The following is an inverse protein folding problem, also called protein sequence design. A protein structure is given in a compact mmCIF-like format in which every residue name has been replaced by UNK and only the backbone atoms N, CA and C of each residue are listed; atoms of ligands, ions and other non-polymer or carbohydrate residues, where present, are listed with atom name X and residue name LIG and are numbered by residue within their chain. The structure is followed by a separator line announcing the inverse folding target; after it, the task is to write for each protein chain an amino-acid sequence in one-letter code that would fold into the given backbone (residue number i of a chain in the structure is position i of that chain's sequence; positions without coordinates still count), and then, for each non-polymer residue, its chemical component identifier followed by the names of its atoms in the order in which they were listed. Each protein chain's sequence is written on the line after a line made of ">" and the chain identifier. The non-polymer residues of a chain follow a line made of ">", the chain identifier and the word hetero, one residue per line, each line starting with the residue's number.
data_IF_101136717293
#
_entry.id   IF_101136717293
#
_cell.length_a   1.000
_cell.length_b   1.000
_cell.length_c   1.000
_cell.angle_alpha   90.00
_cell.angle_beta   90.00
_cell.angle_gamma   90.00
#
_symmetry.space_group_name_H-M   'P 1'
#
loop_
_entity.id
_entity.type
_entity.pdbx_description
1 polymer ?
#
# COMPACT_ATOMS: atom_id res chain seq x y z
N UNK A 1 -2.13 -13.05 -28.74
CA UNK A 1 -2.28 -14.02 -27.46
C UNK A 1 -3.49 -13.24 -27.14
N UNK A 2 -4.75 -13.90 -27.20
CA UNK A 2 -5.79 -13.80 -26.40
C UNK A 2 -6.16 -13.72 -25.05
N UNK A 3 -5.71 -12.43 -24.18
CA UNK A 3 -5.74 -12.47 -22.90
C UNK A 3 -7.01 -13.75 -22.11
N UNK A 4 -6.73 -14.74 -22.12
CA UNK A 4 -7.20 -15.77 -21.42
C UNK A 4 -8.23 -15.21 -19.89
N UNK A 5 -9.44 -15.07 -20.18
CA UNK A 5 -9.68 -14.28 -19.13
C UNK A 5 -9.81 -14.80 -17.63
N UNK A 6 -9.46 -14.89 -16.73
CA UNK A 6 -8.58 -15.27 -15.68
C UNK A 6 -10.26 -15.20 -14.92
N UNK A 7 -10.98 -15.04 -14.84
CA UNK A 7 -12.41 -14.75 -14.51
C UNK A 7 -13.17 -16.15 -14.89
N UNK A 8 -12.89 -16.55 -16.25
CA UNK A 8 -13.48 -18.04 -16.45
C UNK A 8 -12.65 -19.20 -16.47
N UNK A 9 -11.51 -19.46 -15.72
CA UNK A 9 -10.67 -20.53 -15.02
C UNK A 9 -11.28 -21.04 -13.83
N UNK A 10 -11.44 -22.26 -13.52
CA UNK A 10 -12.08 -23.09 -12.41
C UNK A 10 -11.51 -22.49 -11.68
N UNK A 11 -12.76 -22.36 -10.30
CA UNK A 11 -12.16 -22.44 -8.75
C UNK A 11 -10.95 -23.46 -8.06
N UNK A 12 -9.99 -23.57 -8.28
CA UNK A 12 -9.35 -24.19 -7.59
C UNK A 12 -7.63 -23.42 -6.67
N UNK A 13 -7.15 -24.29 -5.94
CA UNK A 13 -6.19 -23.60 -4.76
C UNK A 13 -5.18 -23.37 -5.92
N UNK A 14 -4.56 -24.04 -7.03
CA UNK A 14 -3.87 -23.67 -7.48
C UNK A 14 -4.11 -22.50 -8.62
N UNK A 15 -5.47 -22.15 -8.77
CA UNK A 15 -5.36 -20.81 -9.77
C UNK A 15 -5.61 -19.28 -9.09
N UNK A 16 -6.22 -19.94 -7.71
CA UNK A 16 -6.36 -18.87 -7.10
C UNK A 16 -4.62 -18.19 -6.45
N UNK A 17 -3.71 -19.17 -6.22
CA UNK A 17 -2.50 -18.77 -5.83
C UNK A 17 -1.66 -18.59 -7.12
N UNK A 18 -1.86 -19.31 -8.34
CA UNK A 18 -1.38 -18.57 -9.18
C UNK A 18 -1.41 -16.93 -9.74
N UNK A 19 -2.91 -16.30 -9.21
CA UNK A 19 -3.47 -15.40 -9.40
C UNK A 19 -2.69 -14.55 -7.95
N UNK A 20 -2.87 -15.01 -6.70
CA UNK A 20 -2.50 -14.27 -5.85
C UNK A 20 -0.80 -14.13 -5.25
N UNK A 21 -0.13 -14.96 -6.07
CA UNK A 21 1.31 -14.90 -6.02
C UNK A 21 2.16 -13.62 -6.22
N UNK A 22 1.90 -13.09 -8.03
CA UNK A 22 2.35 -11.88 -8.23
C UNK A 22 2.07 -10.84 -7.26
N UNK A 23 0.99 -10.80 -6.36
CA UNK A 23 0.39 -9.86 -6.20
C UNK A 23 0.93 -9.85 -4.21
N UNK A 24 1.23 -11.12 -3.71
CA UNK A 24 1.69 -11.40 -2.43
C UNK A 24 3.22 -10.59 -2.63
N UNK A 25 4.02 -10.99 -4.03
CA UNK A 25 5.15 -11.21 -4.07
C UNK A 25 5.44 -9.30 -4.23
N UNK A 26 4.14 -8.86 -5.10
CA UNK A 26 4.36 -6.83 -4.81
C UNK A 26 4.37 -6.43 -3.32
N UNK A 27 3.52 -6.42 -2.68
CA UNK A 27 3.31 -6.39 -1.34
C UNK A 27 4.30 -6.56 -0.46
N UNK A 28 5.26 -8.29 -0.77
CA UNK A 28 6.28 -7.81 0.08
C UNK A 28 7.38 -7.17 -0.22
N UNK A 29 7.75 -7.17 -1.57
CA UNK A 29 8.51 -6.19 -2.56
C UNK A 29 9.00 -4.75 -1.87
N UNK A 30 7.36 -4.47 -1.82
CA UNK A 30 6.97 -3.01 -1.44
C UNK A 30 7.17 -2.74 0.03
N UNK A 31 6.90 -3.76 0.96
CA UNK A 31 7.43 -3.61 2.49
C UNK A 31 9.13 -3.80 2.87
N UNK A 32 9.77 -4.47 1.45
CA UNK A 32 11.11 -4.49 1.69
C UNK A 32 11.73 -3.01 1.25
N UNK A 33 11.29 -2.61 0.27
CA UNK A 33 11.20 -2.09 0.05
C UNK A 33 11.55 -0.48 0.31
N UNK A 34 10.29 -0.23 1.45
CA UNK A 34 10.10 1.04 2.26
C UNK A 34 10.96 0.95 3.38
N UNK A 35 11.53 -0.28 3.64
CA UNK A 35 12.56 -0.34 5.05
C UNK A 35 14.05 -0.40 4.79
N UNK A 36 14.35 -0.08 3.21
CA UNK A 36 15.50 0.12 2.12
C UNK A 36 15.23 1.32 2.10
N UNK A 37 14.25 2.33 1.70
CA UNK A 37 14.19 3.48 1.07
C UNK A 37 14.56 4.58 2.51
N UNK A 38 14.08 3.98 3.84
CA UNK A 38 14.01 4.97 5.08
C UNK A 38 15.77 4.81 5.76
N UNK A 39 16.19 3.54 5.34
CA UNK A 39 17.75 3.36 5.83
C UNK A 39 18.96 4.08 4.86
N UNK A 40 18.38 4.50 3.54
CA UNK A 40 19.08 5.11 2.85
C UNK A 40 19.02 6.45 2.98
N UNK A 41 17.93 7.36 3.23
CA UNK A 41 17.79 8.55 4.13
C UNK A 41 18.47 8.42 5.19
N UNK A 42 18.24 7.73 6.41
CA UNK A 42 19.14 7.65 7.59
C UNK A 42 20.34 8.33 7.04
N UNK A 43 20.92 7.28 6.60
CA UNK A 43 22.22 6.93 6.60
C UNK A 43 23.43 8.10 5.47
N UNK A 44 22.55 8.45 4.52
CA UNK A 44 23.22 9.62 3.53
C UNK A 44 22.48 10.99 3.82
N UNK A 45 21.42 11.15 4.64
CA UNK A 45 21.34 12.55 4.76
C UNK A 45 21.46 12.98 5.93
N UNK A 46 21.20 12.46 7.19
CA UNK A 46 21.44 12.42 8.83
C UNK A 46 20.28 12.26 9.15
N UNK A 47 20.09 12.55 10.54
CA UNK A 47 18.93 12.52 11.64
C UNK A 47 17.88 13.66 11.11
N UNK A 48 18.32 14.88 11.12
CA UNK A 48 17.74 16.22 10.71
C UNK A 48 16.60 16.00 9.69
N UNK A 49 17.35 15.31 8.32
CA UNK A 49 16.37 14.74 7.42
C UNK A 49 15.13 14.06 7.69
N UNK A 50 15.88 12.44 8.45
CA UNK A 50 14.65 11.46 8.93
C UNK A 50 13.51 12.21 9.40
N UNK A 51 13.73 13.17 10.29
CA UNK A 51 13.24 13.75 11.32
C UNK A 51 12.20 14.88 10.82
N UNK A 52 12.65 15.32 9.27
CA UNK A 52 11.96 15.96 8.28
C UNK A 52 10.65 15.25 7.79
N UNK A 53 11.38 13.93 7.50
CA UNK A 53 10.21 13.59 6.88
C UNK A 53 9.48 12.87 7.66
N UNK A 54 9.29 12.12 9.20
CA UNK A 54 8.59 11.87 9.91
C UNK A 54 7.68 12.76 10.06
N UNK A 55 8.19 13.87 10.45
CA UNK A 55 7.28 15.37 10.36
C UNK A 55 6.41 15.55 9.42
N UNK A 56 6.16 14.52 8.03
CA UNK A 56 5.73 14.72 6.80
C UNK A 56 4.74 13.88 6.81
N UNK A 57 4.72 12.64 7.72
CA UNK A 57 3.69 10.98 7.47
C UNK A 57 2.63 11.25 7.72
N UNK A 58 2.26 12.28 8.40
CA UNK A 58 0.37 12.35 8.64
C UNK A 58 -0.02 12.66 7.40
N UNK A 59 0.55 13.32 6.67
CA UNK A 59 0.12 14.25 5.26
C UNK A 59 0.14 13.05 4.67
N UNK A 60 1.24 12.32 4.33
CA UNK A 60 1.55 11.18 3.61
C UNK A 60 0.59 9.76 3.55
N UNK A 61 0.47 9.50 4.85
CA UNK A 61 -0.50 8.96 5.22
C UNK A 61 -1.79 8.72 5.25
N UNK A 62 -2.05 10.38 5.14
CA UNK A 62 -3.40 10.66 4.72
C UNK A 62 -3.66 10.98 2.90
N UNK A 63 -2.63 11.24 1.86
CA UNK A 63 -2.71 10.81 0.84
C UNK A 63 -2.77 9.49 0.37
N UNK A 64 -2.08 8.53 1.07
CA UNK A 64 -1.91 6.93 0.74
C UNK A 64 -3.30 6.72 1.48
N UNK A 65 -4.03 6.53 2.70
CA UNK A 65 -5.20 6.11 2.76
C UNK A 65 -6.45 6.65 1.66
N UNK A 66 -6.47 7.95 1.25
CA UNK A 66 -7.13 8.09 0.18
C UNK A 66 -7.08 7.38 -0.90
N UNK A 67 -5.71 7.14 -1.35
CA UNK A 67 -5.50 6.59 -2.68
C UNK A 67 -5.95 5.46 -2.65
N UNK A 68 -5.47 4.76 -0.96
CA UNK A 68 -5.75 3.38 -1.41
C UNK A 68 -7.78 3.15 -1.15
N UNK A 69 -7.99 4.04 -0.39
CA UNK A 69 -9.88 3.71 -0.39
C UNK A 69 -10.62 3.68 -2.20
N UNK A 70 -9.85 4.83 -3.18
CA UNK A 70 -10.24 4.94 -4.55
C UNK A 70 -9.77 3.77 -5.32
N UNK A 71 -8.88 3.00 -4.82
CA UNK A 71 -7.94 2.23 -5.49
C UNK A 71 -9.06 0.92 -5.05
N UNK A 72 -9.03 0.51 -4.31
CA UNK A 72 -9.92 -0.74 -3.61
C UNK A 72 -11.61 -0.77 -4.13
N UNK A 73 -11.84 0.58 -3.51
CA UNK A 73 -13.52 0.58 -3.54
C UNK A 73 -13.68 1.07 -5.26
N UNK A 74 -12.90 1.66 -5.99
CA UNK A 74 -13.10 1.34 -7.64
C UNK A 74 -13.32 0.11 -7.90
N UNK A 75 -11.62 -0.39 -7.50
CA UNK A 75 -11.68 -2.08 -7.97
C UNK A 75 -13.01 -2.83 -7.92
N UNK A 76 -13.29 -2.81 -6.66
CA UNK A 76 -15.16 -3.48 -6.44
C UNK A 76 -15.71 -2.94 -7.48
N UNK A 77 -15.87 -1.72 -7.56
CA UNK A 77 -17.35 -1.24 -8.20
C UNK A 77 -17.09 -1.84 -9.68
N UNK A 78 -15.95 -1.35 -10.47
CA UNK A 78 -15.48 -1.92 -11.71
C UNK A 78 -15.68 -3.84 -11.90
N UNK A 79 -15.18 -3.87 -11.26
CA UNK A 79 -15.37 -5.62 -11.29
C UNK A 79 -16.79 -5.96 -11.19
N UNK A 80 -17.40 -5.77 -10.38
CA UNK A 80 -18.82 -6.38 -10.06
C UNK A 80 -19.26 -5.63 -11.56
N UNK A 81 -18.95 -4.83 -12.10
CA UNK A 81 -20.02 -4.53 -13.26
C UNK A 81 -19.45 -5.12 -14.94
N UNK A 82 -18.19 -5.32 -14.74
CA UNK A 82 -18.21 -6.28 -15.78
C UNK A 82 -18.15 -8.14 -15.22
N UNK A 83 -18.34 -8.52 -13.81
CA UNK A 83 -19.24 -9.46 -13.56
C UNK A 83 -20.85 -9.63 -13.67
N UNK A 84 -21.46 -8.21 -13.79
CA UNK A 84 -22.36 -8.37 -14.32
C UNK A 84 -22.68 -8.28 -15.88
N UNK A 85 -21.58 -8.73 -16.89
CA UNK A 85 -21.54 -8.97 -18.42
C UNK A 85 -21.40 -7.19 -18.64
N UNK A 86 -21.74 -6.16 -18.40
CA UNK A 86 -21.95 -4.70 -18.27
C UNK A 86 -20.32 -4.53 -18.82
N UNK A 87 -19.47 -5.06 -19.71
CA UNK A 87 -18.28 -4.69 -19.85
C UNK A 87 -18.13 -3.41 -20.16
N UNK A 88 -18.73 -2.40 -20.76
CA UNK A 88 -18.91 -0.81 -21.51
C UNK A 88 -19.05 -0.32 -20.39
N UNK A 89 -20.31 -0.08 -19.13
CA UNK A 89 -20.43 0.29 -17.92
C UNK A 89 -19.38 0.18 -17.09
N UNK A 90 -18.32 -1.33 -16.90
CA UNK A 90 -17.24 -1.67 -16.20
C UNK A 90 -16.20 0.23 -16.70
N UNK A 91 -15.88 0.05 -18.04
CA UNK A 91 -14.76 0.91 -18.78
C UNK A 91 -15.18 2.71 -18.40
N UNK A 92 -16.40 2.84 -18.67
CA UNK A 92 -16.68 4.00 -18.28
C UNK A 92 -16.76 4.19 -16.76
N UNK A 93 -17.31 3.49 -15.92
CA UNK A 93 -17.11 3.42 -14.04
C UNK A 93 -15.25 3.77 -13.90
N UNK A 94 -14.31 3.00 -14.96
CA UNK A 94 -12.92 2.95 -14.91
C UNK A 94 -12.36 3.94 -15.17
N UNK A 95 -12.84 5.00 -16.79
CA UNK A 95 -12.41 6.26 -16.81
C UNK A 95 -12.74 7.23 -15.99
N UNK A 96 -13.82 7.37 -15.41
CA UNK A 96 -14.52 8.14 -14.89
C UNK A 96 -13.60 8.33 -13.11
N UNK A 97 -13.70 7.45 -12.97
CA UNK A 97 -12.78 6.90 -11.68
C UNK A 97 -10.95 7.89 -11.73
N UNK A 98 -10.77 7.46 -12.54
CA UNK A 98 -9.39 7.82 -12.82
C UNK A 98 -9.61 9.49 -12.79
N UNK A 99 -10.29 9.80 -13.76
CA UNK A 99 -10.81 11.79 -13.64
C UNK A 99 -11.07 12.35 -12.25
N UNK A 100 -11.44 11.12 -12.05
CA UNK A 100 -11.76 11.11 -9.89
C UNK A 100 -10.28 11.71 -9.44
N UNK A 101 -9.41 10.64 -9.27
CA UNK A 101 -8.02 10.76 -9.10
C UNK A 101 -7.54 11.72 -9.61
N UNK A 102 -7.53 11.72 -10.53
CA UNK A 102 -6.76 13.23 -10.69
C UNK A 102 -7.61 14.50 -10.51
N UNK A 103 -8.53 15.05 -10.29
CA UNK A 103 -9.27 15.82 -9.33
C UNK A 103 -8.68 16.08 -7.68
N UNK A 104 -9.30 15.05 -7.39
CA UNK A 104 -8.68 14.60 -5.73
C UNK A 104 -6.90 15.24 -5.76
N UNK A 105 -6.19 14.25 -6.72
CA UNK A 105 -4.58 14.95 -6.33
C UNK A 105 -4.98 16.10 -6.93
N UNK A 106 -5.42 16.71 -7.42
CA UNK A 106 -4.90 18.37 -7.63
C UNK A 106 -5.40 19.14 -6.71
N UNK A 107 -7.07 18.79 -5.85
CA UNK A 107 -7.22 19.07 -4.49
C UNK A 107 -6.45 19.12 -3.20
N UNK A 108 -5.64 17.92 -2.98
CA UNK A 108 -4.87 17.51 -2.17
C UNK A 108 -3.60 18.52 -2.27
N UNK A 109 -3.11 18.50 -3.67
CA UNK A 109 -1.94 19.32 -3.93
C UNK A 109 -2.49 20.70 -3.44
N UNK A 110 -3.35 21.22 -4.15
CA UNK A 110 -3.85 22.63 -3.35
C UNK A 110 -3.35 23.24 -1.95
N UNK A 111 -4.71 22.35 -1.32
CA UNK A 111 -4.90 22.11 0.11
C UNK A 111 -3.30 21.95 0.54
N UNK A 112 -2.44 21.22 0.54
CA UNK A 112 -1.69 20.61 0.96
C UNK A 112 -0.45 22.49 0.85
N UNK A 113 -0.37 22.89 -0.13
CA UNK A 113 0.16 23.67 -0.69
C UNK A 113 -0.51 25.14 0.69
N UNK A 114 -1.50 25.19 0.65
CA UNK A 114 -2.33 26.18 1.34
C UNK A 114 -1.98 26.23 2.99
N UNK A 115 -2.36 24.83 3.60
CA UNK A 115 -2.22 24.58 4.46
C UNK A 115 -0.95 24.34 5.40
N UNK A 116 0.16 24.42 4.54
CA UNK A 116 1.61 23.57 4.98
C UNK A 116 2.43 24.99 6.14
N UNK A 117 1.87 25.89 5.41
CA UNK A 117 2.56 27.33 6.55
C UNK A 117 1.92 27.08 7.39
N UNK A 118 0.52 26.97 7.63
CA UNK A 118 0.10 27.00 8.85
C UNK A 118 -0.04 26.11 9.83
N UNK A 119 0.49 24.77 9.17
CA UNK A 119 0.53 23.42 9.45
C UNK A 119 1.92 23.92 10.75
N UNK A 120 2.98 24.34 10.00
CA UNK A 120 4.41 24.22 10.47
C UNK A 120 4.66 25.32 11.16
N UNK A 121 3.87 26.43 10.95
CA UNK A 121 4.38 27.31 11.96
C UNK A 121 3.85 27.63 13.48
N UNK A 122 3.11 26.60 13.81
CA UNK A 122 2.41 25.90 15.30
C UNK A 122 3.52 25.14 15.83
N UNK A 123 4.37 24.41 14.74
CA UNK A 123 5.37 23.35 15.32
C UNK A 123 6.93 24.02 15.89
N UNK A 124 6.90 24.01 17.38
CA UNK A 124 8.65 24.07 18.11
C UNK A 124 9.63 22.93 17.82
N UNK A 125 9.79 23.26 16.51
CA UNK A 125 11.14 22.47 15.82
C UNK A 125 12.18 23.25 15.27
N UNK A 126 13.54 22.79 15.02
CA UNK A 126 14.55 23.54 14.86
C UNK A 126 14.19 24.22 13.38
N UNK A 127 14.52 25.79 12.85
CA UNK A 127 14.55 26.17 11.66
C UNK A 127 15.20 24.89 10.41
N UNK A 128 15.89 24.18 11.06
CA UNK A 128 16.79 23.26 9.70
C UNK A 128 15.44 22.27 9.46
N UNK A 129 15.17 21.45 10.76
CA UNK A 129 14.42 20.63 10.82
C UNK A 129 12.71 21.27 9.56
N UNK A 130 12.46 22.07 9.87
CA UNK A 130 11.48 22.50 9.32
C UNK A 130 11.49 23.35 7.97
N UNK A 131 12.99 23.87 7.22
CA UNK A 131 13.23 23.91 6.23
C UNK A 131 13.38 22.58 5.24
N UNK A 132 14.03 21.53 5.69
CA UNK A 132 13.83 20.21 5.00
C UNK A 132 12.48 19.62 5.11
N UNK A 133 11.25 19.66 5.61
CA UNK A 133 10.16 19.15 5.96
C UNK A 133 9.66 19.93 4.80
N UNK A 134 9.73 21.45 4.39
CA UNK A 134 9.01 22.33 3.76
C UNK A 134 9.60 21.42 2.14
N UNK A 135 10.90 21.94 1.93
CA UNK A 135 11.46 21.15 0.67
C UNK A 135 10.55 19.91 0.12
N UNK A 136 10.93 18.98 1.73
CA UNK A 136 10.29 17.37 1.02
C UNK A 136 8.80 17.76 0.55
N UNK A 137 8.23 17.82 1.61
CA UNK A 137 6.83 17.68 1.04
C UNK A 137 6.43 18.40 0.08
N UNK A 138 6.82 19.96 -0.01
CA UNK A 138 6.30 20.93 -1.40
C UNK A 138 6.56 19.82 -2.47
N UNK A 139 7.92 19.08 -2.80
CA UNK A 139 7.86 18.45 -3.79
C UNK A 139 7.53 16.78 -3.89
N UNK A 140 6.91 16.30 -2.70
CA UNK A 140 5.97 15.10 -2.96
C UNK A 140 5.03 15.27 -3.05
N UNK A 141 4.19 16.65 -2.87
CA UNK A 141 2.87 17.14 -3.35
C UNK A 141 2.78 17.12 -4.95
N UNK A 142 3.29 17.77 -5.36
CA UNK A 142 3.45 18.10 -7.03
C UNK A 142 3.90 16.20 -7.00
N UNK A 143 4.06 15.34 -6.79
CA UNK A 143 3.36 14.01 -7.60
C UNK A 143 2.61 13.29 -6.84
N UNK A 144 1.55 13.99 -5.78
CA UNK A 144 0.33 13.54 -4.88
C UNK A 144 -0.67 12.63 -6.37
N UNK A 145 -0.87 13.22 -7.64
CA UNK A 145 -1.19 12.67 -8.72
C UNK A 145 -0.96 11.36 -9.10
N UNK A 146 0.41 11.32 -9.95
CA UNK A 146 1.53 9.80 -9.77
C UNK A 146 1.26 8.85 -8.91
N UNK A 147 1.13 9.36 -7.18
CA UNK A 147 1.09 8.47 -5.80
C UNK A 147 -0.47 7.79 -6.38
N UNK A 148 -1.46 8.80 -6.38
CA UNK A 148 -2.92 8.18 -6.23
C UNK A 148 -3.02 7.11 -7.70
N UNK A 149 -2.84 7.92 -8.89
CA UNK A 149 -2.35 7.19 -10.08
C UNK A 149 -1.73 5.36 -10.08
N UNK A 150 -0.69 5.28 -9.31
CA UNK A 150 -0.24 4.47 -9.14
C UNK A 150 -0.95 3.59 -8.45
N UNK A 151 -1.49 3.82 -7.33
CA UNK A 151 -2.07 2.90 -6.42
C UNK A 151 -3.48 2.38 -7.44
N UNK A 152 -4.04 2.90 -7.69
CA UNK A 152 -5.28 2.76 -8.80
C UNK A 152 -4.85 1.68 -10.01
N UNK A 153 -3.82 2.31 -10.68
CA UNK A 153 -3.56 1.07 -12.08
C UNK A 153 -2.73 0.04 -11.03
N UNK A 154 -1.87 -0.10 -9.91
CA UNK A 154 -2.12 -1.38 -9.52
C UNK A 154 -3.00 -2.22 -9.18
N UNK A 155 -3.87 -1.50 -9.17
CA UNK A 155 -4.78 -2.22 -8.21
C UNK A 155 -6.01 -3.15 -9.65
N UNK A 156 -6.12 -1.68 -10.60
CA UNK A 156 -6.50 -2.04 -11.54
C UNK A 156 -5.82 -3.12 -12.67
N UNK A 157 -4.83 -3.17 -13.04
CA UNK A 157 -3.83 -4.02 -13.70
C UNK A 157 -4.22 -5.39 -12.78
N UNK A 158 -4.12 -5.48 -11.28
CA UNK A 158 -4.53 -6.60 -10.96
C UNK A 158 -6.52 -7.12 -11.39
N UNK A 159 -6.99 -6.53 -11.43
CA UNK A 159 -8.45 -6.07 -11.33
C UNK A 159 -8.68 -6.58 -13.35
N UNK A 160 -7.89 -6.23 -14.24
CA UNK A 160 -7.87 -6.54 -15.70
C UNK A 160 -6.87 -7.73 -15.90
N UNK A 161 -6.68 -9.03 -14.86
CA UNK A 161 -5.82 -9.70 -15.12
C UNK A 161 -4.59 -9.94 -15.17
N UNK A 162 -3.96 -8.83 -15.00
CA UNK A 162 -2.47 -8.58 -15.15
C UNK A 162 -1.80 -8.44 -13.79
N UNK A 163 -1.86 -9.15 -12.89
CA UNK A 163 -1.09 -8.86 -11.48
C UNK A 163 0.42 -9.05 -11.66
N UNK A 164 0.81 -9.92 -12.53
CA UNK A 164 2.66 -10.14 -12.89
C UNK A 164 2.78 -8.33 -13.41
N UNK A 165 1.96 -7.83 -14.72
CA UNK A 165 2.38 -6.59 -14.76
C UNK A 165 2.72 -5.61 -13.54
N UNK A 166 1.38 -5.64 -12.86
CA UNK A 166 1.69 -4.78 -11.75
C UNK A 166 3.01 -5.03 -10.67
N UNK A 167 3.08 -6.52 -10.46
CA UNK A 167 4.51 -6.60 -9.76
C UNK A 167 5.52 -5.96 -10.06
N UNK A 168 5.89 -6.16 -11.61
CA UNK A 168 7.05 -5.86 -12.29
C UNK A 168 6.99 -4.54 -12.28
N UNK A 169 6.24 -3.70 -12.65
CA UNK A 169 5.60 -2.42 -12.14
C UNK A 169 6.34 -1.80 -11.07
N UNK A 170 5.88 -2.04 -10.02
CA UNK A 170 6.16 -2.11 -8.38
C UNK A 170 7.60 -2.14 -8.66
N UNK A 171 8.62 -3.26 -8.84
CA UNK A 171 9.79 -3.75 -8.96
C UNK A 171 10.73 -2.74 -9.20
N UNK A 172 10.42 -2.45 -10.43
CA UNK A 172 10.98 -1.12 -11.58
C UNK A 172 10.82 0.14 -11.11
N UNK A 173 9.67 0.48 -10.33
CA UNK A 173 9.48 1.72 -10.05
C UNK A 173 10.42 1.65 -8.57
N UNK A 174 10.66 0.53 -7.70
CA UNK A 174 11.57 0.54 -6.32
C UNK A 174 12.59 0.62 -6.87
N UNK A 175 13.30 0.03 -7.71
CA UNK A 175 14.71 -0.48 -7.96
C UNK A 175 15.04 0.88 -8.89
N UNK A 176 13.83 1.53 -9.58
CA UNK A 176 14.31 2.82 -10.21
C UNK A 176 14.60 4.31 -8.81
N UNK A 177 13.55 4.19 -7.78
CA UNK A 177 13.67 5.24 -7.00
C UNK A 177 15.15 4.94 -6.21
N UNK A 178 15.36 3.51 -5.51
CA UNK A 178 16.89 3.62 -4.89
C UNK A 178 17.88 3.81 -5.93
N UNK A 179 17.65 3.76 -7.04
CA UNK A 179 19.22 4.20 -8.24
C UNK A 179 18.78 6.23 -8.14
N UNK A 180 17.82 6.63 -8.10
CA UNK A 180 17.44 8.15 -8.31
C UNK A 180 18.27 8.40 -6.51
N UNK A 181 17.69 7.58 -5.76
CA UNK A 181 18.16 8.24 -3.86
C UNK A 181 19.71 8.21 -3.92
N UNK A 182 20.13 7.45 -4.52
CA UNK A 182 21.87 6.88 -4.15
C UNK A 182 22.33 8.36 -5.33
N UNK A 183 21.48 8.57 -6.53
CA UNK A 183 22.40 9.83 -7.30
C UNK A 183 22.02 10.98 -6.70
N UNK A 184 21.00 11.45 -6.54
CA UNK A 184 20.04 12.20 -6.26
C UNK A 184 20.77 12.70 -4.47
N UNK A 185 20.74 12.18 -3.61
CA UNK A 185 20.91 12.11 -2.26
C UNK A 185 22.49 12.08 -2.36
N UNK A 186 23.20 11.18 -2.99
CA UNK A 186 24.44 10.54 -2.69
C UNK A 186 25.79 11.40 -3.69
N UNK A 187 25.37 11.19 -4.77
CA UNK A 187 26.19 11.81 -5.24
C UNK A 187 25.67 13.31 -5.92
N UNK A 188 24.65 13.70 -6.02
CA UNK A 188 24.36 15.35 -6.29
C UNK A 188 24.06 16.21 -4.95
N UNK A 189 24.02 15.61 -4.09
CA UNK A 189 23.92 16.20 -2.62
C UNK A 189 22.32 16.78 -2.20
N UNK A 190 21.36 16.66 -2.94
CA UNK A 190 20.47 17.29 -3.32
C UNK A 190 19.36 17.25 -1.78
N UNK A 191 19.65 16.22 -0.95
CA UNK A 191 19.41 16.26 0.57
C UNK A 191 17.60 16.00 0.36
N UNK A 192 16.79 15.95 1.44
CA UNK A 192 15.47 15.78 1.00
C UNK A 192 14.93 16.09 0.10
N UNK A 193 15.25 16.96 -0.80
CA UNK A 193 14.48 17.32 -2.33
C UNK A 193 14.97 16.05 -3.13
N UNK A 194 16.23 15.48 -3.24
CA UNK A 194 16.40 14.34 -3.99
C UNK A 194 15.79 13.34 -3.40
N UNK A 195 15.27 12.70 -2.30
CA UNK A 195 14.64 11.67 -2.10
C UNK A 195 13.02 11.97 -2.40
N UNK A 196 12.18 13.36 -2.04
CA UNK A 196 11.11 13.37 -2.81
C UNK A 196 10.81 13.26 -4.32
N UNK A 197 12.07 13.64 -4.90
CA UNK A 197 11.95 13.26 -6.50
C UNK A 197 12.00 11.67 -6.43
N UNK A 198 13.27 11.34 -5.85
CA UNK A 198 13.24 9.91 -6.41
C UNK A 198 12.29 8.69 -6.18
N UNK A 199 11.14 9.14 -5.14
CA UNK A 199 9.97 8.37 -4.56
C UNK A 199 9.13 8.89 -5.79
N UNK A 200 8.78 10.10 -6.01
CA UNK A 200 7.92 10.38 -7.04
C UNK A 200 7.77 10.03 -8.68
N UNK A 201 9.35 9.87 -9.10
CA UNK A 201 9.84 9.03 -10.24
C UNK A 201 9.49 7.56 -10.50
N UNK A 202 9.93 6.74 -8.85
CA UNK A 202 9.86 6.04 -8.80
C UNK A 202 7.95 5.11 -9.22
N UNK A 203 7.34 6.30 -8.56
CA UNK A 203 5.64 5.98 -8.33
C UNK A 203 5.08 6.08 -10.23
N UNK A 204 5.86 7.04 -10.52
CA UNK A 204 5.35 7.65 -12.28
C UNK A 204 5.72 5.85 -12.84
N UNK A 205 6.51 5.39 -12.64
CA UNK A 205 6.56 4.30 -13.62
C UNK A 205 5.11 3.81 -13.58
N UNK A 206 4.83 3.11 -12.83
CA UNK A 206 3.29 2.39 -12.83
C UNK A 206 2.58 3.47 -13.57
N UNK A 207 2.21 4.43 -13.30
CA UNK A 207 1.62 5.35 -13.54
C UNK A 207 1.54 5.39 -15.30
N UNK A 208 2.77 5.79 -15.99
CA UNK A 208 2.79 5.98 -17.20
C UNK A 208 2.62 4.30 -17.95
N UNK A 209 3.08 2.97 -17.49
CA UNK A 209 3.16 1.98 -18.12
C UNK A 209 1.41 1.45 -17.74
N UNK A 210 0.62 2.07 -16.30
CA UNK A 210 -0.80 2.05 -16.48
C UNK A 210 -1.66 2.29 -17.47
N UNK A 211 -0.92 4.16 -17.72
CA UNK A 211 -1.95 4.85 -19.41
C UNK A 211 -1.48 4.17 -20.43
N UNK A 212 -0.24 3.32 -20.92
CA UNK A 212 -0.14 2.97 -21.87
C UNK A 212 -0.85 1.55 -22.39
N UNK A 213 -1.21 0.78 -20.99
CA UNK A 213 -1.51 -0.50 -21.03
C UNK A 213 -2.96 -0.25 -21.24
N UNK A 214 -3.69 0.81 -20.64
CA UNK A 214 -5.36 1.00 -20.57
C UNK A 214 -5.85 2.15 -21.65
N UNK A 215 -4.54 2.53 -22.34
CA UNK A 215 -5.19 2.89 -24.24
C UNK A 215 -5.41 2.09 -25.06
N UNK A 216 -5.48 0.44 -24.67
CA UNK A 216 -5.50 -0.36 -25.91
C UNK A 216 -6.41 -1.03 -25.48
N UNK A 217 -7.58 -0.88 -26.44
CA UNK A 217 -8.52 -1.32 -25.90
C UNK A 217 -9.11 -2.74 -26.44
N UNK A 218 -8.22 -3.59 -26.25
CA UNK A 218 -7.85 -5.31 -26.73
C UNK A 218 -8.14 -5.63 -24.82
N UNK A 219 -7.34 -5.02 -23.78
CA UNK A 219 -7.70 -4.96 -22.79
C UNK A 219 -9.08 -5.30 -22.16
N UNK A 220 -9.48 -6.14 -21.39
CA UNK A 220 -10.60 -6.26 -20.12
C UNK A 220 -11.11 -4.62 -19.38
N UNK A 221 -10.13 -3.93 -18.87
CA UNK A 221 -10.26 -2.73 -18.72
C UNK A 221 -9.28 -1.73 -20.21
N UNK A 222 -10.02 -0.67 -20.12
CA UNK A 222 -9.35 0.51 -21.24
C UNK A 222 -9.96 1.31 -21.02
N UNK A 223 -9.23 2.79 -21.70
CA UNK A 223 -9.73 4.09 -21.44
C UNK A 223 -11.32 3.84 -22.52
N UNK A 224 -12.35 4.95 -21.85
CA UNK A 224 -13.59 5.26 -22.56
C UNK A 224 -13.68 6.21 -22.87
N UNK A 225 -15.00 6.74 -22.64
CA UNK A 225 -15.92 8.07 -22.68
C UNK A 225 -16.07 8.21 -21.13
N UNK A 226 -16.04 9.01 -20.36
CA UNK A 226 -16.12 8.58 -18.87
C UNK A 226 -17.65 9.16 -18.67
N UNK A 227 -18.49 8.57 -18.19
CA UNK A 227 -19.70 8.69 -17.63
C UNK A 227 -19.67 9.36 -16.23
N UNK A 228 -19.87 10.12 -15.63
CA UNK A 228 -19.75 10.93 -14.53
C UNK A 228 -21.28 10.63 -13.83
N UNK A 229 -21.00 9.93 -12.50
CA UNK A 229 -21.97 9.58 -11.63
C UNK A 229 -21.45 9.31 -10.33
N UNK A 230 -22.45 10.19 -9.30
CA UNK A 230 -22.31 10.17 -8.18
C UNK A 230 -22.52 9.17 -7.12
N UNK A 231 -23.64 8.27 -7.63
CA UNK A 231 -23.68 7.16 -6.88
C UNK A 231 -22.24 6.29 -7.24
N UNK A 232 -21.65 5.71 -8.66
CA UNK A 232 -20.43 5.30 -8.70
C UNK A 232 -19.48 5.96 -7.82
N UNK A 233 -19.04 7.08 -7.71
CA UNK A 233 -18.50 7.58 -7.13
C UNK A 233 -18.67 7.21 -5.51
N UNK A 234 -20.07 7.42 -4.83
CA UNK A 234 -20.29 6.80 -3.14
C UNK A 234 -19.74 5.53 -3.07
N UNK A 235 -20.72 4.73 -4.00
CA UNK A 235 -20.24 3.32 -4.25
C UNK A 235 -19.27 2.34 -4.00
N UNK A 236 -18.00 3.60 -4.71
CA UNK A 236 -16.76 3.20 -4.35
C UNK A 236 -15.54 3.87 -2.89
N UNK A 237 -16.28 5.12 -2.46
CA UNK A 237 -15.66 5.68 -1.30
C UNK A 237 -16.21 4.35 -0.33
N UNK A 238 -17.84 3.80 -0.42
CA UNK A 238 -18.30 3.15 0.76
C UNK A 238 -17.52 2.24 0.79
N UNK A 239 -17.09 1.30 -0.27
CA UNK A 239 -16.85 -0.18 -0.22
C UNK A 239 -14.93 0.26 -0.29
N UNK A 240 -14.32 1.43 0.14
CA UNK A 240 -13.11 1.72 0.10
C UNK A 240 -12.95 1.79 1.35
N UNK A 241 -13.92 2.51 2.01
CA UNK A 241 -13.76 3.42 3.59
C UNK A 241 -13.27 2.63 4.57
N UNK A 242 -13.18 1.31 4.50
CA UNK A 242 -12.63 0.43 5.55
C UNK A 242 -11.18 0.03 5.57
N UNK A 243 -10.82 0.14 4.40
CA UNK A 243 -9.06 -0.29 3.82
C UNK A 243 -9.17 1.24 4.28
N UNK A 244 -9.26 2.90 4.11
CA UNK A 244 -8.84 3.98 4.51
C UNK A 244 -8.69 3.72 6.00
N UNK A 245 -9.58 3.61 6.75
CA UNK A 245 -9.68 3.79 8.20
C UNK A 245 -9.01 2.98 9.01
N UNK A 246 -8.31 1.41 7.86
CA UNK A 246 -7.68 0.72 8.38
C UNK A 246 -6.25 1.23 8.32
N UNK A 247 -5.64 2.12 7.35
CA UNK A 247 -4.63 2.85 7.12
C UNK A 247 -4.31 3.76 7.99
N UNK A 248 -5.54 4.57 8.53
CA UNK A 248 -5.38 5.56 9.36
C UNK A 248 -5.20 4.87 10.65
N UNK A 249 -6.14 4.00 11.54
CA UNK A 249 -5.73 3.23 12.75
C UNK A 249 -4.28 2.42 12.36
N UNK A 250 -3.37 2.31 11.75
CA UNK A 250 -2.60 1.55 11.41
C UNK A 250 -1.63 2.83 12.04
N UNK A 251 -1.42 3.84 11.59
CA UNK A 251 -0.42 5.45 11.80
C UNK A 251 -1.08 5.40 12.74
N UNK A 252 -2.37 6.06 13.53
CA UNK A 252 -2.35 6.08 15.26
C UNK A 252 -1.69 5.35 15.95
N UNK A 253 -1.95 3.79 15.85
CA UNK A 253 -1.48 3.11 16.58
C UNK A 253 0.32 3.11 16.69
N UNK A 254 0.80 3.18 15.50
CA UNK A 254 2.12 3.58 15.74
C UNK A 254 2.33 4.32 16.37
N UNK A 255 1.78 6.00 16.14
CA UNK A 255 2.18 7.16 17.03
C UNK A 255 1.67 6.74 18.78
N UNK A 256 1.29 5.97 18.65
CA UNK A 256 0.65 5.48 20.04
C UNK A 256 1.70 4.16 20.43
N UNK A 257 2.42 3.87 19.94
CA UNK A 257 3.10 2.44 20.74
C UNK A 257 4.55 3.95 20.73
N UNK A 258 4.97 4.61 19.89
CA UNK A 258 6.40 4.94 19.91
C UNK A 258 6.01 6.32 21.16
N UNK A 259 4.95 7.19 21.07
CA UNK A 259 5.06 7.95 22.77
C UNK A 259 5.13 7.06 23.80
N UNK A 260 4.04 5.78 24.19
CA UNK A 260 4.27 5.05 25.23
C UNK A 260 5.48 4.30 25.56
N UNK A 261 6.48 3.81 24.70
CA UNK A 261 7.93 3.34 24.88
C UNK A 261 8.71 4.30 24.76
N UNK A 262 8.56 5.73 24.32
CA UNK A 262 9.47 6.42 25.00
C UNK A 262 9.18 7.11 26.25
N UNK A 263 7.82 7.21 26.21
CA UNK A 263 7.53 7.60 27.89
C UNK A 263 7.72 6.49 29.25
N UNK A 264 7.97 5.16 28.55
CA UNK A 264 8.24 4.13 29.97
C UNK A 264 9.23 3.66 29.78
N UNK A 265 9.96 3.38 28.47
CA UNK A 265 11.42 2.40 28.07
C UNK A 265 12.21 3.39 27.49
N UNK A 266 12.06 4.44 26.88
CA UNK A 266 12.94 5.60 27.06
C UNK A 266 13.26 5.25 24.81
N UNK A 267 14.50 5.69 24.65
CA UNK A 267 14.98 5.62 23.38
C UNK A 267 15.16 3.89 22.99
N UNK A 268 15.79 3.40 24.00
CA UNK A 268 15.94 2.05 23.59
C UNK A 268 13.76 1.20 23.11
N UNK A 269 13.14 2.33 23.66
CA UNK A 269 11.59 1.14 23.16
C UNK A 269 11.26 1.53 22.04
N UNK A 270 11.40 3.46 21.79
CA UNK A 270 11.47 3.51 20.82
C UNK A 270 12.26 2.45 19.24
N UNK A 271 13.53 2.28 19.87
CA UNK A 271 14.48 1.44 18.58
C UNK A 271 13.80 0.31 18.45
N UNK A 272 13.10 -0.35 20.25
CA UNK A 272 12.09 -1.93 19.71
C UNK A 272 11.44 -1.70 18.98
N UNK A 273 10.28 -1.37 19.13
CA UNK A 273 9.34 -1.28 18.93
C UNK A 273 8.95 -0.93 17.48
N UNK A 274 10.03 -0.09 16.87
CA UNK A 274 10.17 0.33 14.87
C UNK A 274 10.80 -1.47 14.63
N UNK A 275 11.52 -1.92 15.42
CA UNK A 275 12.17 -3.35 14.83
C UNK A 275 10.83 -4.29 14.37
N UNK A 276 10.03 -4.53 15.62
CA UNK A 276 8.33 -4.97 15.62
C UNK A 276 7.67 -4.62 14.84
N UNK A 277 7.92 -3.24 14.30
CA UNK A 277 6.85 -2.71 13.45
C UNK A 277 7.32 -3.21 11.99
N UNK A 278 8.56 -3.16 11.74
CA UNK A 278 8.73 -3.92 10.61
C UNK A 278 8.62 -5.46 10.14
N UNK A 279 8.72 -5.65 11.40
CA UNK A 279 8.68 -7.42 10.89
C UNK A 279 7.00 -7.79 11.14
N UNK A 280 6.19 -7.02 11.73
CA UNK A 280 5.03 -6.91 11.42
C UNK A 280 3.81 -6.53 10.18
N UNK A 281 4.93 -5.41 9.39
CA UNK A 281 4.44 -4.82 7.98
C UNK A 281 4.85 -5.97 7.51
N UNK A 282 6.17 -6.66 7.13
CA UNK A 282 6.22 -7.94 6.59
C UNK A 282 5.05 -9.01 6.30
N UNK A 283 4.67 -9.46 7.83
CA UNK A 283 3.86 -10.20 8.16
C UNK A 283 2.52 -9.84 7.59
N UNK A 284 2.03 -8.29 7.34
CA UNK A 284 0.75 -7.68 6.95
C UNK A 284 0.69 -7.74 5.34
N UNK A 285 2.23 -7.57 4.98
CA UNK A 285 1.91 -7.51 3.31
C UNK A 285 1.83 -8.85 2.52
N UNK A 286 1.88 -9.98 3.51
CA UNK A 286 1.40 -11.04 2.94
C UNK A 286 -0.14 -11.52 2.72
N UNK A 287 -0.55 -10.84 4.03
CA UNK A 287 -1.96 -10.60 3.81
C UNK A 287 -2.77 -9.73 3.11
N UNK A 288 -2.03 -8.52 3.17
CA UNK A 288 -2.68 -7.44 1.65
C UNK A 288 -2.13 -7.93 0.39
N UNK A 289 -1.32 -8.47 0.17
CA UNK A 289 -1.08 -9.40 -1.14
C UNK A 289 -1.93 -9.86 -1.52
N UNK A 290 -2.24 -11.06 -0.67
CA UNK A 290 -3.25 -11.74 -1.34
C UNK A 290 -4.45 -11.77 -1.08
N UNK A 291 -5.28 -10.39 -0.40
CA UNK A 291 -6.46 -9.67 -0.60
C UNK A 291 -6.55 -9.33 -1.80
N UNK A 292 -4.98 -8.33 -2.48
CA UNK A 292 -5.63 -7.21 -3.79
C UNK A 292 -5.47 -7.93 -4.57
N UNK A 293 -5.02 -9.47 -4.83
CA UNK A 293 -5.64 -10.68 -5.73
C UNK A 293 -6.70 -10.60 -5.62
N UNK A 294 -7.20 -11.53 -4.85
CA UNK A 294 -8.26 -11.90 -4.54
C UNK A 294 -9.75 -11.13 -4.90
N UNK A 295 -9.79 -9.77 -3.97
CA UNK A 295 -11.00 -8.97 -4.31
C UNK A 295 -11.40 -8.50 -5.46
N UNK A 296 -10.61 -8.13 -6.78
CA UNK A 296 -11.50 -7.97 -7.74
C UNK A 296 -12.18 -9.73 -8.22
N UNK A 297 -11.51 -11.09 -7.82
CA UNK A 297 -12.54 -12.41 -8.52
C UNK A 297 -13.38 -12.28 -7.58
N UNK A 298 -13.45 -11.91 -6.65
CA UNK A 298 -14.97 -11.98 -5.26
C UNK A 298 -16.12 -10.76 -6.07
N UNK A 299 -15.50 -9.72 -6.10
CA UNK A 299 -16.58 -8.17 -6.89
C UNK A 299 -17.01 -9.17 -8.00
N UNK A 300 -16.19 -10.14 -9.04
CA UNK A 300 -16.33 -10.64 -10.39
C UNK A 300 -17.80 -11.37 -10.32
N UNK A 301 -17.44 -12.80 -9.60
CA UNK A 301 -18.61 -13.23 -9.17
C UNK A 301 -19.67 -13.09 -8.01
N UNK A 302 -19.94 -11.70 -7.59
CA UNK A 302 -20.56 -11.07 -6.97
C UNK A 302 -21.32 -10.42 -8.00
N UNK A 303 -21.26 -9.92 -9.11
CA UNK A 303 -21.78 -9.62 -10.34
C UNK A 303 -22.23 -10.36 -11.21
N UNK A 304 -21.84 -11.48 -11.41
CA UNK A 304 -21.86 -12.49 -12.10
C UNK A 304 -23.69 -12.98 -10.94
N UNK A 305 -23.60 -13.10 -10.06
CA UNK A 305 -24.58 -13.57 -9.02
C UNK A 305 -24.62 -14.78 -8.96
N UNK A 306 -23.49 -15.70 -9.10
CA UNK A 306 -22.91 -17.07 -9.21
C UNK A 306 -22.74 -17.33 -7.68
N UNK A 307 -23.37 -17.30 -6.35
CA UNK A 307 -23.19 -17.94 -5.42
C UNK A 307 -22.68 -19.21 -5.05
N UNK A 308 -22.43 -19.99 -6.15
CA UNK A 308 -21.75 -21.05 -5.82
C UNK A 308 -20.46 -20.89 -5.79
N UNK A 309 -20.24 -19.89 -7.10
CA UNK A 309 -18.66 -19.73 -7.74
C UNK A 309 -17.82 -19.00 -6.30
N UNK A 310 -18.71 -18.18 -6.18
CA UNK A 310 -18.57 -17.13 -4.58
C UNK A 310 -18.34 -17.80 -3.55
N UNK A 311 -19.35 -18.70 -3.19
CA UNK A 311 -18.73 -19.49 -1.94
C UNK A 311 -17.58 -20.65 -1.74
N UNK A 312 -17.52 -20.84 -2.81
CA UNK A 312 -16.45 -21.90 -3.08
C UNK A 312 -14.94 -21.23 -3.27
N UNK A 313 -15.13 -19.69 -3.65
CA UNK A 313 -13.93 -19.03 -3.79
C UNK A 313 -13.44 -18.75 -2.24
N UNK A 314 -14.82 -17.81 -1.37
CA UNK A 314 -14.33 -17.57 0.08
C UNK A 314 -14.03 -18.71 0.75
N UNK A 315 -14.62 -19.73 0.55
CA UNK A 315 -14.27 -21.20 1.55
C UNK A 315 -13.04 -21.79 1.06
N UNK A 316 -12.32 -21.33 -0.24
CA UNK A 316 -10.99 -22.03 -0.47
C UNK A 316 -10.19 -20.91 0.22
N UNK A 317 -10.40 -19.83 -0.20
CA UNK A 317 -9.29 -18.15 0.29
C UNK A 317 -9.16 -18.17 1.86
N UNK A 318 -10.31 -18.68 3.00
CA UNK A 318 -10.41 -18.55 4.05
C UNK A 318 -9.49 -19.62 4.72
N UNK A 319 -9.07 -21.77 3.90
CA UNK A 319 -8.30 -21.54 3.90
C UNK A 319 -7.28 -21.73 3.78
N UNK A 320 -6.82 -20.92 2.79
CA UNK A 320 -5.22 -20.45 2.12
C UNK A 320 -4.68 -19.48 3.56
N UNK A 321 -5.45 -18.28 3.96
CA UNK A 321 -5.33 -17.65 4.95
C UNK A 321 -5.05 -18.03 6.24
N UNK A 322 -6.08 -19.22 6.71
CA UNK A 322 -5.44 -20.03 8.06
C UNK A 322 -3.95 -20.96 7.64
N UNK A 323 -4.01 -21.13 6.63
CA UNK A 323 -2.53 -21.89 6.37
C UNK A 323 -1.27 -20.82 6.05
N UNK A 324 -1.45 -19.55 5.33
CA UNK A 324 -0.71 -18.78 5.36
C UNK A 324 -0.30 -18.07 7.03
N UNK A 325 -1.55 -17.93 7.89
CA UNK A 325 -1.50 -17.23 9.03
C UNK A 325 -0.59 -18.42 10.14
N UNK A 326 -0.91 -19.88 10.26
CA UNK A 326 -0.42 -20.67 11.13
C UNK A 326 1.59 -20.43 10.48
N UNK A 327 1.36 -20.49 9.05
CA UNK A 327 2.79 -20.63 8.66
C UNK A 327 3.50 -19.13 8.73
N UNK A 328 2.88 -17.90 8.66
CA UNK A 328 3.47 -16.70 9.15
C UNK A 328 3.57 -16.63 10.81
N UNK A 329 2.88 -17.22 11.95
CA UNK A 329 3.33 -17.82 13.28
C UNK A 329 4.38 -18.37 13.21
N UNK A 330 4.63 -19.57 12.78
CA UNK A 330 5.54 -20.13 12.90
C UNK A 330 7.01 -19.52 12.45
N UNK A 331 6.73 -19.25 11.07
CA UNK A 331 7.97 -18.60 10.92
C UNK A 331 8.14 -17.31 11.66
N UNK A 332 7.27 -16.19 12.60
CA UNK A 332 7.68 -15.34 13.38
C UNK A 332 8.24 -16.13 13.94
N UNK A 333 7.90 -16.74 15.31
CA UNK A 333 8.50 -16.90 16.12
C UNK A 333 9.86 -18.32 16.19
N UNK A 334 10.18 -18.29 14.94
CA UNK A 334 11.60 -19.15 14.79
C UNK A 334 12.46 -17.90 14.20
N UNK A 335 12.15 -17.21 13.58
CA UNK A 335 12.79 -15.83 12.41
C UNK A 335 13.31 -14.66 13.25
N UNK A 336 12.81 -15.02 14.63
CA UNK A 336 12.30 -13.89 15.90
C UNK A 336 14.02 -13.28 16.02
N UNK A 337 14.72 -14.10 16.40
CA UNK A 337 16.21 -13.86 16.78
C UNK A 337 17.12 -13.26 15.98
N UNK A 338 17.11 -14.55 14.70
CA UNK A 338 17.89 -13.63 13.44
C UNK A 338 17.64 -12.51 12.93
N UNK A 339 16.08 -12.32 13.08
CA UNK A 339 15.79 -10.63 11.71
C UNK A 339 16.02 -9.67 13.00
N UNK A 340 15.72 -9.96 14.23
CA UNK A 340 16.57 -8.75 15.28
C UNK A 340 17.93 -8.31 15.41
N UNK A 341 18.28 -9.68 14.65
CA UNK A 341 20.02 -9.40 15.04
C UNK A 341 20.79 -8.63 13.53
N UNK A 342 19.64 -8.46 12.78
CA UNK A 342 19.99 -7.81 11.47
C UNK A 342 19.72 -6.24 12.30
N UNK A 343 19.08 -5.44 12.95
CA UNK A 343 19.13 -4.32 13.83
C UNK A 343 19.82 -4.43 14.91
N UNK A 344 19.78 -5.41 15.68
CA UNK A 344 20.64 -4.99 17.14
C UNK A 344 21.51 -6.08 17.43
N UNK A 345 22.82 -5.79 18.22
CA UNK A 345 23.51 -6.69 18.87
C UNK A 345 22.80 -7.60 19.75
N UNK A 346 22.94 -9.36 19.78
CA UNK A 346 22.38 -9.83 20.85
C UNK A 346 23.09 -8.73 22.53
N UNK A 347 23.73 -8.26 22.56
CA UNK A 347 24.44 -7.60 23.87
C UNK A 347 23.60 -6.18 24.03
N UNK A 348 23.12 -5.50 23.24
CA UNK A 348 22.03 -4.10 23.42
C UNK A 348 21.00 -4.36 23.84
N UNK A 349 20.56 -4.00 25.14
CA UNK A 349 19.07 -3.77 25.94
C UNK A 349 17.95 -4.21 24.77
N UNK A 350 18.31 -3.43 23.37
CA UNK A 350 16.87 -3.33 22.60
C UNK A 350 16.81 -4.69 22.18
N UNK A 351 18.01 -5.62 21.96
CA UNK A 351 17.80 -6.86 21.22
C UNK A 351 16.68 -8.19 22.05
N UNK A 352 16.37 -8.00 23.03
CA UNK A 352 15.74 -9.06 24.28
C UNK A 352 14.30 -8.48 24.25
N UNK A 353 14.33 -6.96 23.92
CA UNK A 353 13.14 -5.84 24.17
C UNK A 353 12.42 -6.26 22.65
N UNK A 354 12.88 -6.19 21.54
CA UNK A 354 12.44 -6.87 20.52
C UNK A 354 11.95 -7.70 20.67
N UNK A 355 13.04 -8.48 20.46
CA UNK A 355 12.81 -10.26 20.85
C UNK A 355 11.21 -11.00 21.32
N UNK A 356 10.73 -10.15 22.70
CA UNK A 356 10.18 -10.39 23.45
C UNK A 356 8.26 -9.43 23.10
N UNK A 357 8.55 -8.27 22.39
CA UNK A 357 7.69 -7.48 22.27
C UNK A 357 7.13 -8.02 20.95
N UNK A 358 8.25 -8.90 19.66
CA UNK A 358 7.75 -9.09 18.54
C UNK A 358 7.11 -11.00 18.96
N UNK A 359 7.52 -11.56 19.58
CA UNK A 359 6.79 -12.42 20.12
C UNK A 359 5.28 -12.44 20.43
N UNK A 360 5.50 -11.42 21.32
CA UNK A 360 3.60 -11.29 21.70
C UNK A 360 3.27 -10.81 20.54
N UNK A 361 3.34 -10.12 19.72
CA UNK A 361 3.16 -9.38 18.73
C UNK A 361 2.57 -10.31 17.68
N UNK A 362 3.37 -11.18 17.76
CA UNK A 362 3.22 -12.19 16.50
C UNK A 362 1.68 -13.27 16.45
N UNK A 363 1.70 -13.17 18.19
CA UNK A 363 0.47 -13.95 18.65
C UNK A 363 -0.61 -12.99 18.36
N UNK A 364 -1.07 -11.86 18.69
CA UNK A 364 -1.58 -10.70 18.39
C UNK A 364 -2.14 -10.79 16.46
N UNK A 365 -1.13 -11.33 16.33
CA UNK A 365 -1.55 -10.84 14.46
C UNK A 365 -2.34 -12.13 14.01
N UNK A 366 -2.28 -12.85 14.55
CA UNK A 366 -3.33 -14.22 14.19
C UNK A 366 -4.46 -14.07 14.14
N UNK A 367 -4.93 -13.29 15.34
CA UNK A 367 -6.23 -12.55 15.98
C UNK A 367 -6.71 -11.43 15.03
N UNK A 368 -5.86 -10.87 14.62
CA UNK A 368 -6.09 -9.67 13.24
C UNK A 368 -6.35 -10.37 11.98
N UNK A 369 -5.81 -11.64 11.58
CA UNK A 369 -5.94 -12.00 10.21
C UNK A 369 -7.89 -12.69 10.44
N UNK A 370 -7.74 -13.15 11.51
CA UNK A 370 -9.26 -13.76 11.60
C UNK A 370 -10.61 -12.70 11.58
N UNK A 371 -9.69 -11.59 11.77
CA UNK A 371 -10.73 -10.43 12.44
C UNK A 371 -11.10 -9.37 10.40
N UNK A 372 -9.77 -9.79 9.56
CA UNK A 372 -9.80 -9.47 8.71
C UNK A 372 -10.53 -10.21 7.41
N UNK A 373 -10.46 -11.54 7.92
CA UNK A 373 -11.42 -12.58 6.73
C UNK A 373 -12.77 -12.41 7.32
N UNK A 374 -13.30 -12.20 8.47
CA UNK A 374 -14.80 -11.92 8.97
C UNK A 374 -15.04 -10.67 8.05
N UNK A 375 -14.21 -9.12 8.19
CA UNK A 375 -15.00 -8.20 7.13
C UNK A 375 -14.98 -8.74 5.92
N UNK A 376 -14.24 -9.26 5.02
CA UNK A 376 -14.43 -9.75 3.98
C UNK A 376 -15.62 -10.46 3.46
N UNK A 377 -16.36 -11.24 4.84
CA UNK A 377 -17.48 -11.74 4.70
C UNK A 377 -18.74 -10.95 5.23
N UNK A 378 -18.36 -10.04 5.52
CA UNK A 378 -19.50 -8.91 5.62
C UNK A 378 -19.95 -7.49 4.80
N UNK A 379 -19.07 -7.45 4.14
CA UNK A 379 -18.94 -6.50 2.60
C UNK A 379 -19.89 -7.20 1.54
N UNK A 380 -20.35 -9.03 1.78
CA UNK A 380 -20.97 -9.50 0.85
C UNK A 380 -22.62 -9.59 1.04
#
# INVERSE_FOLDING_TARGET
>A
METENVYLKPITLKNIMKFALPTIAMSLFMAFYTMVDGLFVSNLIGTNALSAINLSAPIISLVTAISTMLATGGSAVIMKKAGEKKQQEANENFTFLIVVNIVVGIIMTLIGYLCMNMLFSQMDVSADVLHHTKDYLSLYLLFTISILLMNNFSLYLIAAGKATVSFICSVAGGVLNIVLDYLFIGVIGMGTEGAAIATGLGYSVTTVVGCIIFCNKKNLLHFTRPHFSFDVLKKAVSNGCSEMATALVTGITTLMFNWTMLRYVGENGIAAITIIMYVLMFVSSLFSGYSYGVAPMISYYYGEQNHEKLKKLIRKSLKIIAVISVLSLAASLIITKPLVSIFSRPDNPVFDLAVTGNRICSIASVSYTHLRAHETRHDL
#
